data_IF_499928969462
#
_entry.id   IF_499928969462
#
_cell.length_a   1.000
_cell.length_b   1.000
_cell.length_c   1.000
_cell.angle_alpha   90.00
_cell.angle_beta   90.00
_cell.angle_gamma   90.00
#
_symmetry.space_group_name_H-M   'P 1'
#
loop_
_entity.id
_entity.type
_entity.pdbx_description
1 polymer ?
#
# COMPACT_ATOMS: atom_id res chain seq x y z
N UNK A 1 4.62 -10.81 6.91
CA UNK A 1 2.95 -10.36 6.33
C UNK A 1 3.26 -9.47 4.78
N UNK A 2 4.08 -9.23 4.07
CA UNK A 2 4.15 -8.12 3.14
C UNK A 2 4.09 -8.98 1.78
N UNK A 3 4.98 -10.32 2.35
CA UNK A 3 4.78 -11.22 0.68
C UNK A 3 3.60 -11.66 0.91
N UNK A 4 2.74 -12.20 2.07
CA UNK A 4 1.22 -12.72 1.95
C UNK A 4 -0.02 -11.43 1.58
N UNK A 5 0.40 -10.55 1.80
CA UNK A 5 -0.74 -9.67 1.46
C UNK A 5 -0.71 -9.05 0.15
N UNK A 6 0.95 -9.48 -0.37
CA UNK A 6 1.36 -8.63 -2.08
C UNK A 6 0.44 -10.07 -2.49
N UNK A 7 0.54 -11.17 -2.17
CA UNK A 7 0.19 -12.31 -3.09
C UNK A 7 -1.45 -12.79 -2.74
N UNK A 8 -1.72 -11.91 -1.82
CA UNK A 8 -3.75 -12.02 -1.26
C UNK A 8 -4.33 -10.65 -2.18
N UNK A 9 -3.68 -9.75 -2.69
CA UNK A 9 -4.20 -8.72 -3.53
C UNK A 9 -3.75 -9.13 -4.72
N UNK A 10 -2.00 -10.22 -5.17
CA UNK A 10 -2.02 -10.43 -6.77
C UNK A 10 -3.60 -11.48 -7.08
N UNK A 11 -3.73 -12.62 -6.19
CA UNK A 11 -4.66 -13.35 -6.22
C UNK A 11 -6.30 -12.97 -5.88
N UNK A 12 -6.63 -12.08 -5.45
CA UNK A 12 -8.15 -11.42 -5.25
C UNK A 12 -8.16 -10.90 -6.69
N UNK A 13 -7.12 -9.87 -7.25
CA UNK A 13 -6.95 -9.32 -8.86
C UNK A 13 -7.32 -10.31 -9.44
N UNK A 14 -6.07 -11.70 -9.46
CA UNK A 14 -6.28 -13.16 -10.41
C UNK A 14 -8.14 -13.74 -10.56
N UNK A 15 -8.05 -13.79 -9.18
CA UNK A 15 -9.90 -14.36 -9.16
C UNK A 15 -10.59 -13.24 -9.89
N UNK A 16 -10.83 -12.13 -9.54
CA UNK A 16 -11.77 -10.84 -10.04
C UNK A 16 -11.24 -10.99 -12.34
N UNK A 17 -10.34 -10.85 -12.33
CA UNK A 17 -9.78 -10.96 -13.83
C UNK A 17 -10.80 -12.28 -14.27
N UNK A 18 -10.36 -13.19 -13.75
CA UNK A 18 -10.50 -14.62 -14.11
C UNK A 18 -12.46 -15.19 -14.03
N UNK A 19 -13.12 -14.49 -12.87
CA UNK A 19 -14.35 -14.11 -12.61
C UNK A 19 -14.96 -13.24 -13.85
N UNK A 20 -14.22 -12.07 -14.19
CA UNK A 20 -14.65 -11.20 -15.29
C UNK A 20 -14.22 -11.88 -16.69
N UNK A 21 -13.65 -12.40 -17.12
CA UNK A 21 -12.96 -13.13 -18.10
C UNK A 21 -13.99 -14.40 -18.46
N UNK A 22 -14.64 -14.87 -17.60
CA UNK A 22 -15.16 -16.13 -17.66
C UNK A 22 -16.94 -15.57 -17.80
N UNK A 23 -17.02 -14.38 -17.49
CA UNK A 23 -18.77 -13.99 -17.68
C UNK A 23 -18.44 -13.55 -19.20
N UNK A 24 -17.29 -13.08 -19.81
CA UNK A 24 -17.15 -12.06 -21.32
C UNK A 24 -17.31 -13.42 -22.19
N UNK A 25 -17.47 -14.63 -22.57
CA UNK A 25 -16.81 -15.57 -23.19
C UNK A 25 -17.37 -15.36 -24.60
N UNK A 26 -17.66 -14.47 -24.81
CA UNK A 26 -17.92 -14.11 -26.33
C UNK A 26 -16.79 -12.97 -26.75
N UNK A 27 -15.95 -12.48 -26.64
CA UNK A 27 -14.95 -11.47 -27.04
C UNK A 27 -13.44 -11.08 -26.41
N UNK A 28 -13.17 -12.46 -26.58
CA UNK A 28 -11.39 -12.50 -25.94
C UNK A 28 -10.99 -12.66 -27.36
N UNK A 29 -10.22 -11.92 -27.73
CA UNK A 29 -9.78 -12.29 -29.10
C UNK A 29 -8.34 -13.04 -28.94
N UNK A 30 -7.93 -14.35 -29.01
CA UNK A 30 -7.05 -14.90 -28.17
C UNK A 30 -5.86 -14.66 -29.43
N UNK A 31 -5.79 -13.76 -30.51
CA UNK A 31 -4.57 -13.57 -31.28
C UNK A 31 -3.87 -12.74 -30.55
N UNK A 32 -2.41 -13.00 -30.99
CA UNK A 32 -1.06 -12.40 -30.76
C UNK A 32 -1.36 -11.11 -30.18
N UNK A 33 -1.91 -9.86 -30.66
CA UNK A 33 -2.53 -8.83 -30.53
C UNK A 33 -3.81 -8.58 -29.94
N UNK A 34 -4.56 -9.45 -28.95
CA UNK A 34 -5.08 -9.52 -28.18
C UNK A 34 -4.56 -9.77 -26.72
N UNK A 35 -3.52 -11.04 -26.41
CA UNK A 35 -2.77 -11.34 -25.75
C UNK A 35 -1.64 -10.12 -25.36
N UNK A 36 -1.06 -9.68 -26.36
CA UNK A 36 -0.15 -8.85 -26.07
C UNK A 36 -0.60 -6.99 -25.05
N UNK A 37 -2.50 -6.81 -25.78
CA UNK A 37 -2.50 -5.87 -25.02
C UNK A 37 -3.16 -6.13 -23.76
N UNK A 38 -3.82 -7.32 -23.34
CA UNK A 38 -3.66 -7.74 -21.74
C UNK A 38 -2.29 -7.95 -21.16
N UNK A 39 -1.18 -7.95 -21.63
CA UNK A 39 -0.43 -8.33 -20.90
C UNK A 39 -0.01 -6.70 -20.83
N UNK A 40 -0.53 -5.70 -21.55
CA UNK A 40 0.60 -4.66 -21.31
C UNK A 40 -0.56 -4.06 -20.09
N UNK A 41 -1.76 -4.03 -20.05
CA UNK A 41 -2.68 -3.59 -19.61
C UNK A 41 -2.30 -4.07 -17.62
N UNK A 42 -2.06 -5.34 -17.53
CA UNK A 42 -1.82 -5.79 -16.38
C UNK A 42 -0.42 -5.30 -15.91
N UNK A 43 0.49 -5.53 -17.20
CA UNK A 43 1.60 -4.68 -16.31
C UNK A 43 1.49 -3.44 -15.94
N UNK A 44 0.75 -2.34 -16.77
CA UNK A 44 0.85 -1.08 -16.58
C UNK A 44 -0.04 -0.82 -14.93
N UNK A 45 -1.09 -1.76 -14.41
CA UNK A 45 -1.44 -2.19 -13.65
C UNK A 45 -0.77 -2.20 -12.17
N UNK A 46 0.46 -3.28 -12.75
CA UNK A 46 1.06 -3.77 -11.92
C UNK A 46 2.01 -2.09 -11.61
N UNK A 47 2.48 -1.91 -12.46
CA UNK A 47 3.42 -0.58 -12.40
C UNK A 47 2.74 0.28 -11.42
N UNK A 48 1.45 0.67 -11.84
CA UNK A 48 0.61 2.03 -10.73
C UNK A 48 0.17 1.53 -9.19
N UNK A 49 0.30 0.24 -9.37
CA UNK A 49 0.23 -0.66 -7.97
C UNK A 49 2.07 -0.82 -7.08
N UNK A 50 3.50 -0.52 -7.74
CA UNK A 50 4.69 -0.88 -7.24
C UNK A 50 4.71 1.14 -7.00
N UNK A 51 4.07 1.89 -7.68
CA UNK A 51 4.13 3.19 -7.65
C UNK A 51 3.48 3.04 -6.48
N UNK A 52 2.47 2.86 -6.43
CA UNK A 52 1.80 3.52 -4.79
C UNK A 52 2.35 2.72 -3.17
N UNK A 53 3.03 1.39 -3.82
CA UNK A 53 3.88 0.91 -2.66
C UNK A 53 4.37 1.85 -2.30
N UNK A 54 5.53 2.71 -3.27
CA UNK A 54 6.53 3.03 -2.89
C UNK A 54 5.91 4.85 -2.71
N UNK A 55 4.48 5.14 -3.12
CA UNK A 55 4.48 6.35 -2.57
C UNK A 55 4.05 6.33 -1.25
N UNK A 56 3.39 5.23 -1.03
CA UNK A 56 3.17 4.96 0.85
C UNK A 56 4.43 4.98 1.67
N UNK A 57 5.09 4.85 1.17
CA UNK A 57 6.77 4.58 2.23
C UNK A 57 7.26 6.03 1.85
N UNK A 58 7.13 7.16 1.03
CA UNK A 58 7.79 8.31 0.78
C UNK A 58 6.46 8.94 1.86
N UNK A 59 5.27 9.19 2.38
CA UNK A 59 4.40 9.60 3.35
C UNK A 59 4.64 9.27 4.55
N UNK A 60 5.15 7.85 4.80
CA UNK A 60 5.55 7.21 5.99
C UNK A 60 6.72 7.93 6.33
N UNK A 61 7.32 8.03 5.94
CA UNK A 61 8.76 8.86 6.10
C UNK A 61 8.27 10.51 5.98
N UNK A 62 7.71 11.30 5.38
CA UNK A 62 7.51 12.29 5.51
C UNK A 62 6.81 13.08 6.92
N UNK A 63 5.37 11.99 6.84
CA UNK A 63 4.25 11.85 8.41
C UNK A 63 5.36 11.85 9.55
N UNK A 64 6.44 10.85 9.63
CA UNK A 64 7.36 10.74 10.45
C UNK A 64 8.10 11.46 10.69
N UNK A 65 8.62 12.53 9.77
CA UNK A 65 9.00 13.96 9.99
C UNK A 65 8.43 14.81 10.18
N UNK A 66 7.16 15.19 10.37
CA UNK A 66 6.83 15.87 10.51
C UNK A 66 6.21 16.10 12.40
N UNK A 67 5.84 14.48 12.06
CA UNK A 67 5.04 14.50 13.56
C UNK A 67 5.42 13.52 14.53
N UNK A 68 6.39 13.11 13.92
CA UNK A 68 7.52 12.11 15.12
C UNK A 68 7.22 10.85 14.74
N UNK A 69 8.57 10.04 14.48
CA UNK A 69 9.07 8.44 14.76
C UNK A 69 7.56 7.85 15.34
N UNK A 70 7.36 8.00 16.67
CA UNK A 70 6.42 7.41 17.72
C UNK A 70 5.27 6.86 17.00
N UNK A 71 4.55 8.53 16.27
CA UNK A 71 3.26 8.63 15.86
C UNK A 71 2.87 7.51 14.60
N UNK A 72 3.68 7.42 14.01
CA UNK A 72 4.14 6.73 12.76
C UNK A 72 4.84 5.42 12.75
N UNK A 73 5.42 4.65 13.48
CA UNK A 73 6.29 3.71 13.76
C UNK A 73 5.59 3.20 15.25
N UNK A 74 4.60 4.06 16.13
CA UNK A 74 4.98 3.15 17.26
C UNK A 74 5.42 3.53 18.91
N UNK A 75 5.23 3.60 19.73
CA UNK A 75 6.19 3.73 20.79
C UNK A 75 6.98 2.73 21.13
N UNK A 76 8.08 3.18 21.92
CA UNK A 76 9.16 2.35 22.08
C UNK A 76 8.60 0.97 22.94
N UNK A 77 9.40 -0.19 22.10
CA UNK A 77 9.03 -1.76 22.95
C UNK A 77 9.32 -1.18 24.40
N UNK A 78 8.62 -2.01 25.17
CA UNK A 78 8.72 -2.02 26.67
C UNK A 78 10.25 -3.34 26.66
N UNK A 79 11.26 -2.49 27.22
CA UNK A 79 12.69 -3.34 27.37
C UNK A 79 12.25 -3.91 28.62
N UNK A 80 12.14 -5.65 28.39
CA UNK A 80 12.31 -6.30 29.97
C UNK A 80 13.69 -5.95 30.62
N UNK A 81 13.35 -4.61 31.49
CA UNK A 81 14.74 -4.64 32.03
C UNK A 81 14.97 -6.02 32.97
N UNK A 82 16.41 -6.44 32.91
CA UNK A 82 17.13 -7.56 33.65
C UNK A 82 16.76 -7.71 34.63
N UNK A 83 15.99 -8.44 35.61
CA UNK A 83 15.87 -8.47 36.99
C UNK A 83 17.74 -8.63 37.32
N UNK A 84 17.67 -7.43 38.21
CA UNK A 84 18.98 -7.18 38.65
C UNK A 84 19.30 -7.56 39.95
N UNK A 85 18.73 -8.47 40.88
CA UNK A 85 18.97 -9.11 41.92
C UNK A 85 19.90 -9.79 41.72
N UNK A 86 21.35 -10.26 41.88
CA UNK A 86 21.57 -11.64 42.27
C UNK A 86 21.22 -12.54 43.22
N UNK A 87 20.66 -13.50 43.06
CA UNK A 87 19.96 -14.65 43.68
C UNK A 87 21.19 -14.52 44.91
N UNK A 88 20.97 -13.81 45.87
CA UNK A 88 22.11 -14.39 47.42
C UNK A 88 21.41 -15.12 47.97
N UNK A 89 22.17 -15.97 48.62
CA UNK A 89 22.19 -17.17 49.42
C UNK A 89 21.54 -16.38 50.35
N UNK A 90 20.78 -17.03 51.32
CA UNK A 90 19.40 -16.86 52.26
C UNK A 90 21.14 -16.62 53.53
N UNK A 91 20.82 -15.36 54.00
CA UNK A 91 21.56 -14.99 55.40
C UNK A 91 23.02 -14.93 54.80
N UNK A 92 23.41 -14.23 53.39
CA UNK A 92 24.28 -13.50 52.78
C UNK A 92 24.39 -11.84 52.64
N UNK A 93 25.58 -10.67 53.31
CA UNK A 93 25.12 -9.36 52.38
C UNK A 93 25.75 -9.51 51.37
N UNK A 94 24.21 -8.61 50.16
CA UNK A 94 24.99 -8.72 49.32
C UNK A 94 25.59 -7.57 49.23
N UNK A 95 26.97 -7.44 48.06
CA UNK A 95 27.31 -6.18 47.95
C UNK A 95 26.38 -5.15 47.37
N UNK A 96 26.73 -3.88 47.98
CA UNK A 96 25.81 -2.84 47.29
C UNK A 96 25.96 -2.69 46.28
N UNK A 97 24.67 -2.11 45.64
CA UNK A 97 24.37 -2.22 44.21
C UNK A 97 25.56 -0.90 43.21
N UNK A 98 26.59 -1.48 42.70
CA UNK A 98 26.96 -0.37 42.06
C UNK A 98 26.49 -0.12 40.64
N UNK A 99 25.60 0.36 40.77
CA UNK A 99 25.17 0.80 38.58
C UNK A 99 26.17 2.16 39.24
N UNK A 100 26.28 2.63 37.89
CA UNK A 100 25.37 1.89 36.68
C UNK A 100 26.55 1.01 35.86
N UNK A 101 26.08 -0.01 35.26
CA UNK A 101 26.62 -0.80 34.31
C UNK A 101 26.31 0.42 32.89
N UNK A 102 26.88 0.52 32.41
CA UNK A 102 26.78 0.92 30.84
C UNK A 102 25.58 0.38 30.30
N UNK A 103 24.30 0.95 30.56
CA UNK A 103 23.61 0.37 29.67
C UNK A 103 24.00 0.50 27.99
N UNK A 104 24.12 -0.48 27.52
CA UNK A 104 24.61 -0.55 25.58
C UNK A 104 23.69 0.32 25.24
N UNK A 105 24.49 1.61 24.54
CA UNK A 105 23.41 2.14 23.67
C UNK A 105 23.20 1.42 22.48
N UNK A 106 21.98 1.49 22.68
CA UNK A 106 20.75 0.29 21.69
C UNK A 106 20.34 1.43 20.57
N UNK A 107 20.85 1.74 19.35
CA UNK A 107 20.17 2.08 18.45
C UNK A 107 18.37 1.81 18.60
N UNK A 108 17.55 2.91 18.41
CA UNK A 108 16.44 3.24 17.65
C UNK A 108 16.22 2.46 16.30
N UNK A 109 15.32 1.38 16.68
CA UNK A 109 15.02 0.95 15.51
C UNK A 109 14.23 1.26 14.36
N UNK A 110 13.15 2.21 15.22
CA UNK A 110 12.30 2.59 14.05
C UNK A 110 13.10 4.40 13.56
N UNK A 111 13.84 4.76 13.69
CA UNK A 111 14.93 5.47 13.05
C UNK A 111 15.43 4.98 11.65
N UNK A 112 15.99 3.54 11.69
CA UNK A 112 16.30 2.66 10.92
C UNK A 112 15.25 2.04 9.73
N UNK A 113 13.95 1.94 10.41
CA UNK A 113 12.83 1.93 9.53
C UNK A 113 12.36 2.85 8.59
N UNK A 114 12.52 4.18 9.19
CA UNK A 114 12.01 5.12 8.79
C UNK A 114 12.84 5.57 7.63
N UNK A 115 14.01 5.09 8.08
CA UNK A 115 15.17 5.60 6.60
C UNK A 115 15.13 4.64 5.78
N UNK A 116 14.72 3.20 5.71
CA UNK A 116 14.24 2.36 4.91
C UNK A 116 13.06 2.22 4.54
N UNK A 117 12.18 2.36 4.47
CA UNK A 117 10.70 2.84 4.08
C UNK A 117 10.84 4.39 2.98
N UNK A 118 11.75 5.52 3.09
CA UNK A 118 12.59 6.42 2.08
C UNK A 118 13.08 5.69 1.33
N UNK A 119 14.10 4.92 1.37
CA UNK A 119 14.78 4.55 0.29
C UNK A 119 14.22 3.32 -0.70
N UNK A 120 13.27 2.41 0.09
CA UNK A 120 12.45 1.53 -0.62
C UNK A 120 11.63 2.45 -1.39
N UNK A 121 10.86 3.53 -0.23
CA UNK A 121 9.91 4.44 -1.15
C UNK A 121 10.04 5.32 -2.44
N UNK A 122 11.47 5.79 -2.67
CA UNK A 122 11.69 6.42 -3.82
C UNK A 122 12.26 5.14 -5.17
N UNK A 123 12.96 4.38 -4.36
CA UNK A 123 13.25 3.16 -5.19
C UNK A 123 11.76 2.59 -6.38
N UNK A 124 10.44 2.02 -5.39
CA UNK A 124 9.42 2.23 -6.12
C UNK A 124 8.73 2.71 -6.71
N UNK A 125 8.39 4.45 -6.34
CA UNK A 125 8.00 5.02 -7.36
C UNK A 125 9.19 5.36 -8.71
N UNK A 126 10.44 5.40 -8.50
CA UNK A 126 10.99 5.53 -9.55
C UNK A 126 11.03 4.08 -10.64
N UNK A 127 10.76 3.10 -10.06
CA UNK A 127 10.90 1.82 -11.06
C UNK A 127 9.44 1.57 -11.04
N UNK A 128 8.66 1.51 -10.26
CA UNK A 128 6.79 2.08 -10.77
C UNK A 128 6.57 2.55 -11.90
N UNK A 129 6.69 3.86 -11.69
CA UNK A 129 6.46 5.00 -12.38
C UNK A 129 7.46 5.09 -14.02
N UNK A 130 8.24 4.55 -13.77
CA UNK A 130 8.94 4.20 -15.22
C UNK A 130 8.49 2.83 -15.50
N UNK A 131 7.74 1.63 -14.87
CA UNK A 131 7.66 0.93 -15.10
C UNK A 131 6.07 0.75 -16.22
N UNK A 132 5.52 1.71 -15.15
CA UNK A 132 3.56 2.00 -16.04
C UNK A 132 3.75 3.04 -17.13
N UNK A 133 5.11 4.09 -17.02
CA UNK A 133 4.80 5.00 -18.08
C UNK A 133 5.18 4.49 -19.61
N UNK A 134 6.18 3.31 -19.26
CA UNK A 134 6.55 2.15 -20.66
C UNK A 134 5.69 1.72 -21.02
N UNK A 135 4.59 1.08 -20.33
CA UNK A 135 3.52 0.10 -20.50
C UNK A 135 2.22 1.03 -21.08
N UNK A 136 2.27 2.05 -20.52
CA UNK A 136 1.30 3.20 -20.49
C UNK A 136 1.72 3.82 -22.22
N UNK A 137 2.79 3.84 -22.57
CA UNK A 137 3.12 4.48 -23.56
C UNK A 137 2.97 3.57 -24.70
N UNK A 138 3.58 2.34 -24.72
CA UNK A 138 2.96 1.16 -25.43
C UNK A 138 1.98 1.11 -25.89
N UNK A 139 0.59 0.75 -25.25
CA UNK A 139 -0.51 0.98 -25.11
C UNK A 139 -0.81 1.61 -26.14
N UNK A 140 -0.50 3.15 -25.91
CA UNK A 140 -0.75 4.07 -26.61
C UNK A 140 -0.25 4.14 -27.96
N UNK A 141 0.67 3.76 -27.94
CA UNK A 141 1.06 3.33 -29.45
C UNK A 141 0.60 2.79 -30.57
N UNK A 142 0.24 1.30 -29.84
CA UNK A 142 -0.64 0.50 -30.30
C UNK A 142 -2.09 0.27 -29.74
N UNK A 143 -2.60 1.33 -29.93
CA UNK A 143 -4.22 1.66 -29.97
C UNK A 143 -4.34 2.65 -30.95
N UNK A 144 -5.18 1.73 -32.00
CA UNK A 144 -6.39 2.58 -32.69
C UNK A 144 -7.26 3.00 -32.56
N UNK A 145 -8.26 3.78 -32.89
CA UNK A 145 -9.25 4.34 -32.58
C UNK A 145 -10.29 3.80 -31.67
N UNK A 146 -10.65 2.17 -32.72
CA UNK A 146 -11.38 1.46 -31.90
C UNK A 146 -11.18 1.21 -30.58
N UNK A 147 -10.20 1.02 -29.84
CA UNK A 147 -9.36 0.54 -28.66
C UNK A 147 -9.95 1.24 -26.91
N UNK A 148 -10.31 2.72 -27.46
CA UNK A 148 -11.03 3.40 -26.09
C UNK A 148 -12.64 2.96 -25.84
N UNK A 149 -13.30 1.92 -26.74
CA UNK A 149 -14.67 1.01 -26.47
C UNK A 149 -14.65 0.11 -25.92
N UNK A 150 -12.92 -1.01 -26.02
CA UNK A 150 -12.64 -2.44 -25.81
C UNK A 150 -13.27 -2.27 -24.08
N UNK A 151 -13.50 -3.63 -24.18
CA UNK A 151 -14.03 -4.20 -22.91
C UNK A 151 -12.94 -3.97 -22.03
N UNK A 152 -11.51 -4.35 -22.01
CA UNK A 152 -10.35 -4.63 -21.47
C UNK A 152 -10.22 -3.36 -20.99
N UNK A 153 -10.17 -2.22 -21.98
CA UNK A 153 -9.79 -1.02 -21.27
C UNK A 153 -10.86 -0.66 -19.82
N UNK A 154 -12.41 -0.82 -20.13
CA UNK A 154 -13.08 -0.87 -18.86
C UNK A 154 -12.61 -1.11 -17.96
N UNK A 155 -12.61 -2.91 -17.78
CA UNK A 155 -11.92 -3.90 -17.32
C UNK A 155 -10.88 -3.44 -16.32
N UNK A 156 -9.53 -2.73 -17.39
CA UNK A 156 -8.89 -1.91 -16.65
C UNK A 156 -8.80 -0.75 -15.50
N UNK A 157 -10.06 -0.04 -15.94
CA UNK A 157 -10.48 0.77 -15.03
C UNK A 157 -11.21 0.90 -13.85
N UNK A 158 -12.35 -0.57 -14.38
CA UNK A 158 -12.98 -0.79 -13.02
C UNK A 158 -12.06 -1.54 -11.99
N UNK A 159 -10.76 -2.51 -12.22
CA UNK A 159 -10.29 -3.12 -11.25
C UNK A 159 -9.34 -2.46 -10.62
N UNK A 160 -9.04 -1.21 -11.76
CA UNK A 160 -7.79 -0.25 -10.38
C UNK A 160 -8.92 0.52 -9.62
N UNK A 161 -9.99 1.03 -10.17
CA UNK A 161 -11.16 1.71 -9.40
C UNK A 161 -11.11 0.66 -8.32
N UNK A 162 -11.34 -0.25 -8.24
CA UNK A 162 -11.80 -1.40 -6.92
C UNK A 162 -10.81 -1.02 -6.08
N UNK A 163 -9.82 -1.87 -6.77
CA UNK A 163 -8.34 -2.02 -5.97
C UNK A 163 -7.84 -0.63 -5.16
N UNK A 164 -7.85 0.53 -5.47
CA UNK A 164 -7.37 1.85 -4.50
C UNK A 164 -8.52 2.53 -3.89
N UNK A 165 -9.93 2.15 -4.60
CA UNK A 165 -10.81 2.21 -3.29
C UNK A 165 -11.72 1.52 -2.53
N UNK A 166 -11.38 0.19 -2.65
CA UNK A 166 -11.15 -0.53 -1.22
C UNK A 166 -9.69 -0.30 -0.49
N UNK A 167 -8.56 -0.08 -1.28
CA UNK A 167 -7.40 0.40 -0.18
C UNK A 167 -7.83 1.27 0.87
N UNK A 168 -8.30 2.40 -0.37
CA UNK A 168 -8.54 3.71 0.40
C UNK A 168 -9.48 3.54 1.90
N UNK A 169 -10.74 2.74 2.00
CA UNK A 169 -11.90 2.53 2.66
C UNK A 169 -11.15 1.51 3.80
N UNK A 170 -9.93 1.07 3.75
CA UNK A 170 -9.69 -0.03 4.60
C UNK A 170 -8.78 0.78 5.39
N UNK A 171 -7.57 1.28 4.91
CA UNK A 171 -6.57 1.99 4.95
C UNK A 171 -6.75 3.67 5.66
N UNK A 172 -7.97 4.07 4.92
CA UNK A 172 -7.83 5.68 5.42
C UNK A 172 -8.65 5.82 7.04
N UNK A 173 -9.79 5.30 7.25
CA UNK A 173 -10.46 5.27 8.45
C UNK A 173 -9.58 4.85 9.61
N UNK A 174 -8.99 3.29 9.24
CA UNK A 174 -8.06 2.72 10.80
C UNK A 174 -6.98 3.87 10.81
N UNK A 175 -5.97 4.76 9.37
CA UNK A 175 -4.94 5.37 10.17
C UNK A 175 -5.41 6.58 10.33
N UNK A 176 -6.54 7.16 10.27
CA UNK A 176 -7.30 8.31 11.11
C UNK A 176 -7.36 8.26 12.38
N UNK A 177 -7.82 7.21 12.68
CA UNK A 177 -8.20 6.62 14.02
C UNK A 177 -7.02 6.47 14.66
N UNK A 178 -5.91 5.45 14.19
CA UNK A 178 -5.01 5.31 14.84
C UNK A 178 -4.02 6.69 15.57
N UNK A 179 -3.91 7.09 14.05
CA UNK A 179 -3.02 8.41 14.69
C UNK A 179 -4.14 9.82 15.83
N UNK A 180 -5.56 9.54 15.58
CA UNK A 180 -6.23 10.35 16.43
C UNK A 180 -6.41 9.91 17.85
N UNK A 181 -6.36 7.98 17.48
CA UNK A 181 -6.16 7.24 19.66
C UNK A 181 -4.60 8.26 19.99
N UNK A 182 -3.41 8.24 18.82
CA UNK A 182 -2.33 8.93 19.42
C UNK A 182 -2.21 10.04 19.93
N UNK A 183 -3.14 11.08 19.25
CA UNK A 183 -3.06 12.38 20.15
C UNK A 183 -3.81 12.49 21.11
N UNK A 184 -4.92 11.79 21.17
CA UNK A 184 -5.81 11.91 22.09
C UNK A 184 -6.12 10.89 23.70
N UNK A 185 -5.59 9.68 23.52
CA UNK A 185 -5.48 8.87 24.38
C UNK A 185 -4.08 8.81 25.00
N UNK A 186 -4.16 8.91 26.53
CA UNK A 186 -3.08 9.01 27.39
C UNK A 186 -2.24 7.81 27.28
N UNK A 187 -0.65 7.43 27.51
CA UNK A 187 -0.11 6.01 26.97
C UNK A 187 -0.16 5.67 28.15
N UNK A 188 -0.57 4.70 28.36
CA UNK A 188 -0.08 3.77 29.60
C UNK A 188 1.19 2.82 29.37
N UNK A 189 1.99 3.40 30.32
CA UNK A 189 3.47 2.60 30.68
C UNK A 189 3.78 1.17 30.17
N UNK A 190 2.91 -0.18 30.48
CA UNK A 190 2.46 -1.12 30.04
C UNK A 190 2.13 -1.64 28.69
N UNK A 191 1.68 -0.73 28.19
CA UNK A 191 0.77 -0.98 26.45
C UNK A 191 1.41 -0.66 25.76
N UNK A 192 1.96 -1.78 24.64
CA UNK A 192 2.49 -1.05 22.98
C UNK A 192 1.60 -0.12 22.22
N UNK A 193 1.82 0.70 21.67
CA UNK A 193 0.81 1.32 20.94
C UNK A 193 1.45 0.91 19.48
N UNK A 194 0.56 0.88 18.76
CA UNK A 194 0.91 0.37 17.01
C UNK A 194 0.86 1.91 16.75
N UNK A 195 1.71 2.33 15.48
CA UNK A 195 2.09 3.68 15.17
C UNK A 195 0.78 3.60 13.93
N UNK A 196 0.43 4.46 13.40
CA UNK A 196 -0.63 5.03 12.26
C UNK A 196 0.53 4.87 11.05
N UNK A 197 1.43 4.84 10.83
CA UNK A 197 2.04 4.71 9.45
C UNK A 197 1.58 4.07 8.35
N UNK A 198 1.60 2.71 8.61
CA UNK A 198 1.38 1.96 7.77
C UNK A 198 -0.06 2.12 7.07
N UNK A 199 -1.31 2.04 8.33
CA UNK A 199 -2.55 2.77 7.46
C UNK A 199 -2.65 3.94 6.88
N UNK A 200 -2.39 4.77 7.53
CA UNK A 200 -2.37 6.41 7.25
C UNK A 200 -1.29 6.33 6.07
N UNK A 201 -0.59 6.27 5.94
CA UNK A 201 0.39 6.58 4.65
C UNK A 201 -0.03 5.53 3.49
N UNK A 202 -0.81 4.22 3.44
CA UNK A 202 -1.09 3.43 2.00
C UNK A 202 -2.41 4.27 2.23
N UNK A 203 -3.25 4.35 3.39
CA UNK A 203 -4.34 5.42 2.59
C UNK A 203 -4.56 6.40 1.73
N UNK A 204 -3.59 7.39 2.51
CA UNK A 204 -3.37 8.79 1.68
C UNK A 204 -2.37 8.87 0.31
N UNK A 205 -1.97 7.48 0.03
CA UNK A 205 -1.22 7.06 -1.43
C UNK A 205 -2.36 6.78 -2.35
N UNK A 206 -3.09 5.75 -1.61
CA UNK A 206 -4.17 5.14 -2.25
C UNK A 206 -5.00 6.14 -3.13
N UNK A 207 -5.97 6.99 -1.86
CA UNK A 207 -6.56 8.27 -2.33
C UNK A 207 -6.72 8.91 -3.56
N UNK A 208 -5.74 9.39 -4.07
CA UNK A 208 -5.55 10.14 -4.84
C UNK A 208 -5.56 9.51 -6.48
N UNK A 209 -5.10 8.22 -6.14
CA UNK A 209 -4.69 6.96 -7.16
C UNK A 209 -6.04 6.70 -7.81
N UNK A 210 -7.22 6.47 -6.78
CA UNK A 210 -8.70 5.82 -6.39
C UNK A 210 -9.13 7.09 -7.39
N UNK A 211 -9.66 8.16 -6.87
CA UNK A 211 -10.25 9.61 -7.51
C UNK A 211 -9.13 9.30 -9.03
N UNK A 212 -8.75 9.36 -9.55
CA UNK A 212 -7.62 9.37 -10.78
C UNK A 212 -8.88 8.32 -11.58
N UNK A 213 -9.01 6.87 -11.34
CA UNK A 213 -9.39 5.77 -11.59
C UNK A 213 -10.84 5.79 -12.01
N UNK A 214 -11.59 6.95 -10.90
CA UNK A 214 -13.09 7.05 -10.50
C UNK A 214 -13.51 7.94 -11.77
N UNK A 215 -12.76 8.85 -11.71
CA UNK A 215 -12.85 9.94 -12.83
C UNK A 215 -12.37 9.25 -14.17
N UNK A 216 -11.48 8.56 -14.40
CA UNK A 216 -11.50 8.28 -15.69
C UNK A 216 -12.71 7.02 -16.02
N UNK A 217 -13.75 6.58 -15.15
CA UNK A 217 -14.55 5.76 -15.41
C UNK A 217 -15.52 6.57 -15.74
N UNK A 218 -15.75 7.69 -14.99
CA UNK A 218 -17.02 8.63 -15.12
C UNK A 218 -16.87 9.05 -16.35
N UNK A 219 -15.56 9.26 -16.97
CA UNK A 219 -15.40 10.07 -17.96
C UNK A 219 -15.97 8.97 -18.94
N UNK A 220 -15.51 7.86 -19.20
CA UNK A 220 -15.75 7.17 -20.12
C UNK A 220 -17.62 6.59 -20.01
N UNK A 221 -17.67 6.71 -19.24
CA UNK A 221 -18.95 6.53 -19.00
C UNK A 221 -20.04 7.61 -20.02
N UNK A 222 -20.06 8.78 -19.58
CA UNK A 222 -20.37 9.82 -20.37
C UNK A 222 -20.29 9.99 -21.72
N UNK A 223 -18.99 9.29 -22.53
CA UNK A 223 -18.67 9.00 -23.65
C UNK A 223 -19.31 8.31 -24.69
N UNK A 224 -20.34 7.27 -23.89
CA UNK A 224 -21.03 6.15 -24.18
C UNK A 224 -21.89 6.63 -25.57
N UNK A 225 -22.21 6.25 -26.42
CA UNK A 225 -23.33 6.16 -26.96
C UNK A 225 -24.30 5.50 -26.74
N UNK A 226 -25.46 6.20 -27.29
CA UNK A 226 -26.74 5.21 -26.33
C UNK A 226 -27.11 4.22 -27.52
N UNK A 227 -27.48 3.13 -26.50
CA UNK A 227 -27.89 1.71 -27.05
C UNK A 227 -28.66 2.04 -28.28
N UNK A 228 -28.34 1.84 -29.34
CA UNK A 228 -29.40 1.37 -30.55
C UNK A 228 -30.56 0.87 -29.91
N UNK A 229 -32.34 1.59 -30.50
CA UNK A 229 -33.05 0.39 -30.59
C UNK A 229 -33.33 -0.73 -31.17
N UNK A 230 -33.36 -1.57 -30.56
CA UNK A 230 -33.77 -2.79 -30.82
C UNK A 230 -34.81 -2.81 -31.80
N UNK A 231 -34.56 -3.05 -33.00
CA UNK A 231 -35.84 -3.26 -34.29
C UNK A 231 -36.32 -4.84 -33.93
N UNK A 232 -37.36 -4.57 -33.24
CA UNK A 232 -38.39 -5.91 -33.42
C UNK A 232 -38.96 -6.06 -34.34
#
# INVERSE_FOLDING_TARGET
MGVLTALGVLGAIGLLVVLFLQRGRDGMDLSLGGLLRLYLYLASLAGVIAFAIGLAGIIAYVLAAAFGVDVVYGGQIPRPVPPIAPVCAPNSSCPPFMSPFPQPFVPDERVRRQTEDLVRGVTFVIFGGVFWGAHWWARRSLAGVAERGSGLHRAYLIVGTAIFGIATIALLPMGIYQALSYAIVPADQFTFRPGAGEALSGGLAALPIWLVYLWLVQRALRTAPPPSPTVV
#
